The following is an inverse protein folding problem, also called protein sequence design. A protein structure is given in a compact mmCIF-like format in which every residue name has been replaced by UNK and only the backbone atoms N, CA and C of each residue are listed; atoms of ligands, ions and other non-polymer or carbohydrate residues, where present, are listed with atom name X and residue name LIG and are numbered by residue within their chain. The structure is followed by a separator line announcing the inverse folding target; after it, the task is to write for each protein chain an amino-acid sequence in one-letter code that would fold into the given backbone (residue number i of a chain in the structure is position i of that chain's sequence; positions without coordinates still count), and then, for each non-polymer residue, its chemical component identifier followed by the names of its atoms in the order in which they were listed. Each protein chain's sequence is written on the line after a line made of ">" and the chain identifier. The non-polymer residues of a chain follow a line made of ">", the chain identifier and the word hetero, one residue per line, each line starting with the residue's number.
data_IF_797590284013
#
_entry.id   IF_797590284013
#
_cell.length_a   1.000
_cell.length_b   1.000
_cell.length_c   1.000
_cell.angle_alpha   90.00
_cell.angle_beta   90.00
_cell.angle_gamma   90.00
#
_symmetry.space_group_name_H-M   'P 1'
#
loop_
_entity.id
_entity.type
_entity.pdbx_description
1 polymer ?
#
# COMPACT_ATOMS: atom_id res chain seq x y z
N UNK A 1 -3.19 -0.69 -3.56
CA UNK A 1 -4.66 -1.93 -3.17
C UNK A 1 -5.81 -1.18 -4.20
N UNK A 2 -6.54 -2.78 -4.57
CA UNK A 2 -7.09 -3.24 -5.84
C UNK A 2 -8.59 -3.55 -5.01
N UNK A 3 -9.99 -2.97 -6.17
CA UNK A 3 -10.59 -4.11 -5.59
C UNK A 3 -10.90 -5.25 -6.59
N UNK A 4 -11.56 -6.37 -5.88
CA UNK A 4 -12.24 -7.54 -6.54
C UNK A 4 -12.43 -7.56 -7.85
N UNK A 5 -11.82 -8.10 -8.43
CA UNK A 5 -12.11 -8.55 -10.34
C UNK A 5 -11.77 -7.10 -10.79
N UNK A 6 -10.26 -6.60 -10.57
CA UNK A 6 -9.65 -5.60 -11.00
C UNK A 6 -8.13 -6.64 -11.79
N UNK A 7 -8.08 -6.25 -12.85
CA UNK A 7 -8.57 -5.52 -13.55
C UNK A 7 -9.25 -5.76 -14.68
N UNK A 8 -10.05 -6.69 -14.76
CA UNK A 8 -11.34 -6.52 -15.25
C UNK A 8 -12.77 -6.35 -14.72
N UNK A 9 -13.51 -6.41 -14.44
CA UNK A 9 -14.79 -5.90 -13.93
C UNK A 9 -14.61 -5.91 -12.28
N UNK A 10 -14.54 -5.19 -12.15
CA UNK A 10 -13.61 -4.74 -10.60
C UNK A 10 -15.17 -4.18 -9.55
N UNK A 11 -15.38 -4.61 -8.48
CA UNK A 11 -16.44 -4.65 -7.47
C UNK A 11 -16.35 -3.29 -7.14
N UNK A 12 -17.16 -2.70 -6.56
CA UNK A 12 -17.05 -1.01 -5.65
C UNK A 12 -18.42 -0.96 -5.19
N UNK A 13 -18.42 -0.28 -3.97
CA UNK A 13 -19.54 -0.02 -2.72
C UNK A 13 -18.92 -0.68 -1.75
N UNK A 14 -17.98 -1.23 -1.68
CA UNK A 14 -17.29 -1.94 -0.37
C UNK A 14 -16.74 -0.53 0.55
N UNK A 15 -17.23 -0.87 1.70
CA UNK A 15 -16.68 0.08 2.84
C UNK A 15 -15.18 -0.02 3.36
N UNK A 16 -14.46 0.75 2.96
CA UNK A 16 -13.20 0.98 3.71
C UNK A 16 -12.82 1.35 5.15
N UNK A 17 -12.12 0.42 5.81
CA UNK A 17 -11.38 0.87 6.92
C UNK A 17 -10.28 0.87 7.12
N UNK A 18 -9.92 1.15 7.89
CA UNK A 18 -8.18 1.19 8.77
C UNK A 18 -7.20 2.41 7.92
N UNK A 19 -8.11 3.42 7.15
CA UNK A 19 -7.39 4.35 6.55
C UNK A 19 -6.51 5.07 7.75
N UNK A 20 -7.12 5.68 8.79
CA UNK A 20 -6.60 6.24 10.13
C UNK A 20 -5.50 5.83 10.52
N UNK A 21 -5.91 4.01 10.82
CA UNK A 21 -4.60 3.14 11.53
C UNK A 21 -3.29 3.07 10.77
N UNK A 22 -3.71 3.30 9.50
CA UNK A 22 -2.48 3.28 8.50
C UNK A 22 -1.81 4.33 8.35
N UNK A 23 -2.41 5.57 8.56
CA UNK A 23 -1.79 6.65 8.67
C UNK A 23 -0.57 6.77 10.14
N UNK A 24 -1.40 6.58 11.00
CA UNK A 24 -1.00 6.04 12.83
C UNK A 24 0.82 5.66 11.92
N UNK A 25 0.57 4.97 11.61
CA UNK A 25 2.22 4.26 10.99
C UNK A 25 3.11 4.90 10.40
N UNK A 26 2.94 6.23 10.06
CA UNK A 26 3.65 7.56 9.39
C UNK A 26 3.63 7.21 8.28
N UNK A 27 2.66 6.39 7.65
CA UNK A 27 2.33 6.29 6.33
C UNK A 27 1.52 7.18 5.67
N UNK A 28 1.49 7.69 4.07
CA UNK A 28 0.85 7.96 4.00
C UNK A 28 -0.55 7.87 2.25
N UNK A 29 -1.78 7.96 2.75
CA UNK A 29 -2.71 6.87 2.17
C UNK A 29 -2.82 8.22 1.23
N UNK A 30 -3.23 7.95 0.09
CA UNK A 30 -3.22 8.10 -1.17
C UNK A 30 -4.78 7.74 -1.73
N UNK A 31 -6.00 8.69 -2.43
CA UNK A 31 -6.89 8.19 -2.63
C UNK A 31 -7.15 7.99 -3.87
N UNK A 32 -7.94 6.65 -4.81
CA UNK A 32 -7.96 6.77 -6.46
C UNK A 32 -8.94 6.50 -6.35
N UNK A 33 -9.21 5.29 -6.57
CA UNK A 33 -11.03 4.88 -6.91
C UNK A 33 -11.72 4.90 -5.17
N UNK A 34 -11.77 5.60 -4.53
CA UNK A 34 -12.62 6.09 -3.89
C UNK A 34 -13.74 7.40 -4.09
N UNK A 35 -15.10 7.24 -3.00
CA UNK A 35 -16.09 8.13 -2.83
C UNK A 35 -16.47 8.03 -1.56
N UNK A 36 -16.79 9.29 -0.91
CA UNK A 36 -17.11 9.55 0.25
C UNK A 36 -18.89 9.03 0.19
N UNK A 37 -19.48 8.36 1.40
CA UNK A 37 -20.97 8.54 2.07
C UNK A 37 -21.04 8.50 2.83
N UNK A 38 -22.66 8.08 3.36
CA UNK A 38 -23.18 8.32 4.81
C UNK A 38 -22.51 7.05 5.80
N UNK A 39 -21.83 5.70 4.90
CA UNK A 39 -21.48 5.07 5.49
C UNK A 39 -19.66 5.07 5.87
N UNK A 40 -19.10 6.17 5.63
CA UNK A 40 -17.90 6.41 4.99
C UNK A 40 -17.52 6.35 3.92
N UNK A 41 -15.71 5.71 3.80
CA UNK A 41 -15.26 5.85 2.27
C UNK A 41 -15.32 4.55 1.90
N UNK A 42 -15.78 4.22 0.36
CA UNK A 42 -16.02 3.49 -0.24
C UNK A 42 -15.02 2.93 -1.33
N UNK A 43 -14.92 1.83 -2.17
CA UNK A 43 -14.93 1.52 -3.39
C UNK A 43 -15.80 2.21 -4.36
N UNK A 44 -14.68 2.49 -5.43
CA UNK A 44 -15.30 3.25 -6.61
C UNK A 44 -14.30 3.44 -8.31
N UNK A 45 -13.70 2.43 -7.79
CA UNK A 45 -13.09 2.11 -8.94
C UNK A 45 -11.58 0.72 -8.99
N UNK A 46 -11.17 0.12 -9.57
CA UNK A 46 -10.46 -1.14 -9.87
C UNK A 46 -9.18 -0.72 -8.99
N UNK A 47 -8.66 0.33 -9.48
CA UNK A 47 -7.55 1.41 -7.96
C UNK A 47 -8.25 1.90 -7.45
N UNK A 48 -7.46 1.26 -5.64
CA UNK A 48 -8.50 1.93 -4.38
C UNK A 48 -7.77 2.78 -4.08
N UNK A 49 -6.36 2.55 -3.54
CA UNK A 49 -5.81 3.82 -2.63
C UNK A 49 -4.39 2.88 -3.05
N UNK A 50 -3.69 4.24 -3.24
CA UNK A 50 -1.85 4.13 -2.70
C UNK A 50 -1.43 4.41 -1.25
N UNK A 51 -0.43 3.57 -0.69
CA UNK A 51 0.25 3.44 0.24
C UNK A 51 1.32 3.71 0.33
N UNK A 52 1.96 5.12 0.51
CA UNK A 52 3.31 5.10 0.63
C UNK A 52 4.29 5.55 1.64
N UNK A 53 5.27 5.59 2.23
CA UNK A 53 5.86 5.35 3.40
C UNK A 53 7.44 5.87 2.90
N UNK A 54 7.79 6.21 3.97
CA UNK A 54 8.92 6.88 4.34
C UNK A 54 9.97 6.06 5.57
N UNK A 55 11.56 5.74 4.99
CA UNK A 55 12.03 5.02 6.33
C UNK A 55 13.38 5.73 5.87
N UNK A 56 14.23 4.97 6.92
CA UNK A 56 16.13 5.31 6.88
C UNK A 56 16.61 4.58 5.66
N UNK A 57 16.17 4.02 5.13
CA UNK A 57 16.93 2.85 3.92
C UNK A 57 15.61 2.69 2.99
N UNK A 58 15.57 1.95 2.03
CA UNK A 58 14.46 1.29 1.25
C UNK A 58 14.42 0.40 1.45
N UNK A 59 15.18 -0.96 2.45
CA UNK A 59 14.09 -1.80 3.31
C UNK A 59 13.04 -1.59 4.11
N UNK A 60 13.51 -0.43 5.11
CA UNK A 60 12.66 0.00 6.13
C UNK A 60 11.55 0.51 5.13
N UNK A 61 11.63 1.35 4.37
CA UNK A 61 10.33 1.96 3.39
C UNK A 61 9.60 1.02 2.93
N UNK A 62 9.85 -0.40 2.68
CA UNK A 62 9.28 -0.99 1.83
C UNK A 62 8.60 -1.79 3.16
N UNK A 63 9.35 -2.13 4.19
CA UNK A 63 8.19 -2.72 5.41
C UNK A 63 7.43 -1.78 6.00
N UNK A 64 7.63 -0.68 6.64
CA UNK A 64 6.23 0.29 6.59
C UNK A 64 5.24 0.30 5.83
N UNK A 65 6.03 0.39 4.17
CA UNK A 65 4.45 0.42 3.37
C UNK A 65 3.56 -0.64 3.75
N UNK A 66 4.41 -2.05 3.69
CA UNK A 66 3.27 -3.31 3.77
C UNK A 66 3.01 -3.03 5.47
N UNK A 67 3.17 -2.55 6.39
CA UNK A 67 2.59 -2.60 7.60
C UNK A 67 1.65 -1.70 7.90
N UNK A 68 1.38 -0.56 7.12
CA UNK A 68 0.03 0.53 6.70
C UNK A 68 -0.55 -0.22 5.74
N UNK A 69 -0.41 -0.87 5.13
CA UNK A 69 -1.25 -1.90 3.83
C UNK A 69 -1.75 -2.40 4.56
N UNK A 70 -1.56 -3.78 5.65
CA UNK A 70 -2.33 -4.68 6.29
C UNK A 70 -3.15 -3.95 7.70
N UNK A 71 -3.59 -2.62 8.18
CA UNK A 71 -4.16 -1.78 8.79
C UNK A 71 -5.33 -1.73 7.78
N UNK A 72 -5.48 -1.49 6.79
CA UNK A 72 -6.81 -1.55 5.54
C UNK A 72 -7.25 -2.22 5.35
N UNK A 73 -8.78 -2.59 5.14
CA UNK A 73 -9.35 -3.45 4.76
C UNK A 73 -10.81 -2.98 3.94
N UNK A 74 -11.02 -3.95 3.01
CA UNK A 74 -12.39 -3.82 2.61
C UNK A 74 -12.71 -5.19 1.88
N UNK A 75 -13.54 -5.93 1.50
CA UNK A 75 -13.82 -6.85 0.42
C UNK A 75 -13.27 -7.12 -0.70
N UNK A 76 -13.51 -8.14 -0.66
CA UNK A 76 -12.33 -8.30 -2.23
C UNK A 76 -11.08 -7.24 -2.59
N UNK A 77 -10.52 -7.29 -1.51
CA UNK A 77 -9.00 -6.37 -1.56
C UNK A 77 -8.08 -7.14 -1.99
N UNK A 78 -7.31 -6.84 -2.74
CA UNK A 78 -5.91 -7.70 -3.17
C UNK A 78 -4.82 -6.20 -3.50
N UNK A 79 -4.03 -6.63 -3.34
CA UNK A 79 -2.24 -6.10 -3.60
C UNK A 79 -1.36 -7.05 -4.28
N UNK A 80 0.15 -6.72 -4.98
CA UNK A 80 1.46 -7.36 -4.70
C UNK A 80 2.03 -6.88 -3.05
N UNK A 81 2.45 -8.29 -2.74
CA UNK A 81 3.44 -8.77 -1.88
C UNK A 81 5.10 -8.23 -2.42
N UNK A 82 5.20 -8.11 -3.32
CA UNK A 82 7.03 -7.91 -4.11
C UNK A 82 7.11 -6.57 -4.67
N UNK A 83 6.33 -5.37 -4.70
CA UNK A 83 7.17 -3.96 -4.77
C UNK A 83 8.18 -3.93 -3.95
N UNK A 84 9.05 -3.25 -4.50
CA UNK A 84 10.46 -2.73 -3.84
C UNK A 84 11.17 -3.94 -3.98
N UNK A 85 10.69 -5.20 -4.18
CA UNK A 85 11.75 -6.95 -4.23
C UNK A 85 13.02 -6.25 -5.05
N UNK A 86 12.96 -6.39 -6.18
CA UNK A 86 13.75 -5.92 -7.52
C UNK A 86 15.31 -4.80 -6.46
N UNK A 87 13.94 -3.74 -5.94
CA UNK A 87 14.94 -2.31 -5.49
C UNK A 87 16.20 -3.29 -4.57
N UNK A 88 15.81 -3.46 -3.30
CA UNK A 88 15.39 -4.26 -2.18
C UNK A 88 17.10 -5.29 -2.61
N UNK A 89 16.85 -6.10 -2.94
CA UNK A 89 17.85 -7.10 -3.67
C UNK A 89 18.98 -6.04 -4.44
N UNK A 90 18.99 -5.09 -4.86
CA UNK A 90 20.08 -3.98 -5.98
C UNK A 90 20.95 -3.59 -4.31
N UNK A 91 20.21 -2.91 -3.15
CA UNK A 91 20.21 -2.09 -2.50
C UNK A 91 21.26 -2.55 -1.52
N UNK A 92 21.13 -4.15 -1.42
CA UNK A 92 21.39 -4.99 -0.76
C UNK A 92 22.77 -5.28 -1.12
N UNK A 93 23.10 -5.68 -2.35
CA UNK A 93 23.81 -6.18 -3.05
C UNK A 93 24.98 -4.65 -3.31
N UNK A 94 24.54 -3.51 -3.07
CA UNK A 94 25.56 -2.62 -3.13
C UNK A 94 25.79 -1.94 -1.40
N UNK A 95 25.00 -2.12 -0.72
CA UNK A 95 25.30 -2.11 0.84
C UNK A 95 26.24 -2.47 1.17
N UNK A 96 26.11 -3.84 0.54
CA UNK A 96 27.66 -4.84 0.52
C UNK A 96 28.92 -5.03 0.00
N UNK A 97 29.08 -4.13 -0.79
CA UNK A 97 30.07 -4.15 -1.63
C UNK A 97 31.04 -2.57 -1.44
N UNK A 98 30.55 -1.58 -0.17
CA UNK A 98 30.96 -0.53 0.07
C UNK A 98 32.63 -1.07 0.79
N UNK A 99 33.69 -0.89 0.43
CA UNK A 99 35.15 -0.76 0.93
C UNK A 99 35.22 -0.70 2.04
N UNK A 100 35.67 -1.66 2.99
CA UNK A 100 36.04 -1.42 4.52
C UNK A 100 37.16 0.19 3.95
N UNK A 101 37.28 1.03 5.01
CA UNK A 101 38.21 1.88 4.97
C UNK A 101 39.65 1.62 5.81
#
# INVERSE_FOLDING_TARGET
>A
LASGGYPGSSETGKVISGIEAAETTGATVFHAGTRETARGIETAGGRVLGVTASGADLPAAIERAYTAVREIRFDGMHYRTDIGRRGRERYEQNAGGAPTR
#
